data_IF_318123276748
#
_entry.id   IF_318123276748
#
_cell.length_a   1.000
_cell.length_b   1.000
_cell.length_c   1.000
_cell.angle_alpha   90.00
_cell.angle_beta   90.00
_cell.angle_gamma   90.00
#
_symmetry.space_group_name_H-M   'P 1'
#
loop_
_entity.id
_entity.type
_entity.pdbx_description
1 polymer ?
#
# COMPACT_ATOMS: atom_id res chain seq x y z
N UNK A 1 23.12 -6.36 -18.63
CA UNK A 1 22.48 -6.02 -17.72
C UNK A 1 21.00 -5.35 -18.20
N UNK A 2 19.56 -5.64 -17.55
CA UNK A 2 18.42 -4.35 -17.94
C UNK A 2 18.44 -3.65 -16.87
N UNK A 3 18.06 -2.98 -17.09
CA UNK A 3 18.05 -1.68 -16.48
C UNK A 3 16.69 -1.74 -15.66
N UNK A 4 16.34 -1.47 -14.06
CA UNK A 4 15.20 -1.33 -13.38
C UNK A 4 14.35 0.13 -13.44
N UNK A 5 13.45 -0.62 -13.59
CA UNK A 5 12.14 0.62 -13.55
C UNK A 5 12.57 1.96 -12.87
N UNK A 6 13.29 1.87 -11.62
CA UNK A 6 13.41 3.37 -11.15
C UNK A 6 14.83 4.07 -12.20
N UNK A 7 15.90 3.36 -12.55
CA UNK A 7 16.64 3.85 -13.37
C UNK A 7 16.34 3.94 -14.26
N UNK A 8 15.06 3.36 -15.35
CA UNK A 8 14.50 4.09 -16.33
C UNK A 8 13.46 5.30 -16.03
N UNK A 9 12.91 5.28 -15.04
CA UNK A 9 12.39 6.53 -14.60
C UNK A 9 13.30 7.40 -14.64
N UNK A 10 14.45 6.90 -14.11
CA UNK A 10 15.10 8.41 -13.02
C UNK A 10 16.18 8.85 -14.46
N UNK A 11 16.35 7.86 -15.70
CA UNK A 11 16.60 8.64 -16.74
C UNK A 11 16.03 9.44 -17.48
N UNK A 12 14.36 9.06 -18.06
CA UNK A 12 13.28 10.28 -18.06
C UNK A 12 13.85 11.36 -17.60
N UNK A 13 13.12 11.62 -16.15
CA UNK A 13 13.45 12.54 -15.22
C UNK A 13 15.05 13.37 -15.63
N UNK A 14 15.77 12.67 -15.66
CA UNK A 14 17.14 13.25 -16.15
C UNK A 14 17.02 14.21 -17.15
N UNK A 15 16.92 13.46 -18.43
CA UNK A 15 16.20 13.79 -19.61
C UNK A 15 15.72 14.67 -19.46
N UNK A 16 14.42 15.09 -19.21
CA UNK A 16 13.61 16.37 -18.85
C UNK A 16 14.22 17.25 -18.29
N UNK A 17 14.95 17.22 -17.62
CA UNK A 17 15.29 18.21 -16.37
C UNK A 17 16.17 18.74 -17.00
N UNK A 18 17.72 18.11 -17.70
CA UNK A 18 18.87 19.01 -18.18
C UNK A 18 18.94 18.78 -19.60
N UNK A 19 17.72 18.76 -20.91
CA UNK A 19 17.59 18.18 -22.06
C UNK A 19 16.55 19.01 -22.59
N UNK A 20 15.22 19.03 -22.06
CA UNK A 20 13.87 18.79 -22.29
C UNK A 20 13.45 20.36 -22.03
N UNK A 21 13.64 20.51 -20.83
CA UNK A 21 13.69 21.86 -20.07
C UNK A 21 14.47 22.92 -20.54
N UNK A 22 15.26 23.12 -20.31
CA UNK A 22 16.41 24.41 -21.35
C UNK A 22 15.95 24.23 -22.49
N UNK A 23 15.78 23.67 -23.14
CA UNK A 23 15.68 23.93 -24.73
C UNK A 23 14.42 24.65 -24.69
N UNK A 24 13.26 24.34 -24.33
CA UNK A 24 12.00 24.87 -24.36
C UNK A 24 11.96 26.36 -25.00
N UNK A 25 11.35 27.22 -25.32
CA UNK A 25 11.11 28.36 -25.65
C UNK A 25 10.98 29.29 -24.77
N UNK A 26 11.38 30.38 -24.00
CA UNK A 26 11.08 31.39 -23.08
C UNK A 26 9.67 31.86 -22.61
N UNK A 27 9.43 31.93 -24.29
CA UNK A 27 8.28 32.43 -24.97
C UNK A 27 6.82 31.74 -24.46
N UNK A 28 7.39 30.20 -24.21
CA UNK A 28 6.38 29.24 -24.21
C UNK A 28 5.95 28.86 -22.85
N UNK A 29 5.79 29.44 -21.83
CA UNK A 29 5.37 29.29 -20.31
C UNK A 29 4.66 28.37 -20.15
N UNK A 30 3.62 27.75 -20.72
CA UNK A 30 2.65 26.91 -20.70
C UNK A 30 3.64 25.37 -21.00
N UNK A 31 4.59 25.55 -21.55
CA UNK A 31 5.32 24.18 -21.98
C UNK A 31 6.56 23.66 -20.64
N UNK A 32 6.80 25.07 -20.50
CA UNK A 32 7.47 24.80 -19.07
C UNK A 32 6.76 24.70 -18.04
N UNK A 33 5.72 24.45 -17.46
CA UNK A 33 4.85 24.34 -16.57
C UNK A 33 4.28 23.00 -16.50
N UNK A 34 4.04 22.71 -18.05
CA UNK A 34 3.98 21.66 -17.98
C UNK A 34 4.94 20.44 -18.19
N UNK A 35 6.05 20.72 -18.36
CA UNK A 35 7.83 19.92 -17.77
C UNK A 35 7.62 19.77 -17.07
N UNK A 36 7.67 20.76 -15.75
CA UNK A 36 7.85 20.70 -14.23
C UNK A 36 6.58 19.78 -14.19
N UNK A 37 5.72 19.76 -14.20
CA UNK A 37 4.68 18.76 -14.02
C UNK A 37 5.02 17.78 -14.12
N UNK A 38 5.44 17.15 -15.33
CA UNK A 38 5.60 15.79 -15.79
C UNK A 38 6.98 15.49 -14.87
N UNK A 39 7.99 16.45 -14.28
CA UNK A 39 9.29 16.39 -13.33
C UNK A 39 8.45 16.08 -11.91
N UNK A 40 7.63 16.61 -11.38
CA UNK A 40 6.78 16.81 -10.35
C UNK A 40 5.92 14.53 -10.12
N UNK A 41 5.70 14.49 -11.13
CA UNK A 41 4.97 13.18 -11.31
C UNK A 41 5.95 12.10 -11.14
N UNK A 42 7.17 12.45 -12.21
CA UNK A 42 8.01 11.49 -12.09
C UNK A 42 8.57 11.24 -10.87
N UNK A 43 8.83 12.39 -10.36
CA UNK A 43 9.76 12.10 -9.09
C UNK A 43 8.76 11.92 -7.60
N UNK A 44 7.20 11.59 -7.72
CA UNK A 44 6.61 11.42 -6.74
C UNK A 44 6.34 9.45 -7.28
N UNK A 45 6.61 9.28 -8.63
CA UNK A 45 6.43 7.86 -8.87
C UNK A 45 7.86 7.35 -8.08
N UNK A 46 9.11 7.77 -8.54
CA UNK A 46 10.05 6.93 -7.96
C UNK A 46 9.81 7.10 -6.32
N UNK A 47 9.37 7.74 -5.76
CA UNK A 47 9.71 8.20 -3.65
C UNK A 47 7.98 6.54 -4.04
N UNK A 48 6.97 6.67 -4.54
CA UNK A 48 5.93 5.60 -4.54
C UNK A 48 6.73 4.23 -4.75
N UNK A 49 7.44 4.34 -5.81
CA UNK A 49 8.17 3.01 -6.05
C UNK A 49 9.18 2.19 -5.51
N UNK A 50 9.76 2.92 -4.70
CA UNK A 50 10.69 2.83 -3.83
C UNK A 50 10.10 1.96 -2.21
N UNK A 51 8.98 2.05 -2.33
CA UNK A 51 8.28 1.83 -0.97
C UNK A 51 7.00 0.70 -1.35
N UNK A 52 6.88 0.69 -2.25
CA UNK A 52 5.62 -0.45 -2.91
C UNK A 52 5.97 -1.84 -2.06
N UNK A 53 7.17 -2.42 -2.09
CA UNK A 53 7.51 -3.62 -1.67
C UNK A 53 7.03 -4.06 0.05
N UNK A 54 7.62 -2.77 1.01
CA UNK A 54 7.57 -2.26 2.59
C UNK A 54 5.89 -2.64 2.71
N UNK A 55 5.14 -1.53 1.73
CA UNK A 55 4.20 -1.21 1.85
C UNK A 55 2.66 -2.73 1.96
N UNK A 56 3.45 -3.12 0.80
CA UNK A 56 2.84 -4.80 0.36
C UNK A 56 2.84 -6.09 1.47
N UNK A 57 3.95 -6.06 2.20
CA UNK A 57 4.24 -6.70 3.34
C UNK A 57 3.73 -5.83 4.93
N UNK A 58 3.41 -4.47 4.93
CA UNK A 58 2.77 -4.42 6.00
C UNK A 58 1.11 -4.74 5.54
N UNK A 59 0.60 -4.32 4.49
CA UNK A 59 -0.46 -5.05 4.23
C UNK A 59 -0.84 -6.43 4.48
N UNK A 60 0.29 -7.32 4.03
CA UNK A 60 0.34 -8.89 4.21
C UNK A 60 -0.01 -9.07 5.78
N UNK A 61 1.03 -8.95 6.66
CA UNK A 61 1.00 -8.66 7.93
C UNK A 61 -0.06 -8.15 8.59
N UNK A 62 -0.63 -7.18 8.68
CA UNK A 62 -1.59 -7.16 8.70
C UNK A 62 -3.07 -7.53 8.58
N UNK A 63 -3.68 -7.96 6.82
CA UNK A 63 -4.42 -8.86 6.89
C UNK A 63 -4.21 -10.41 7.32
N UNK A 64 -3.18 -10.81 7.36
CA UNK A 64 -2.96 -12.18 8.25
C UNK A 64 -3.79 -12.06 9.33
N UNK A 65 -2.98 -11.11 9.87
CA UNK A 65 -3.16 -10.90 11.55
C UNK A 65 -4.97 -10.91 12.27
N UNK A 66 -5.31 -10.15 11.23
CA UNK A 66 -6.31 -9.24 10.67
C UNK A 66 -7.57 -11.01 10.50
N UNK A 67 -7.39 -11.48 9.99
CA UNK A 67 -7.75 -12.82 9.21
C UNK A 67 -7.49 -13.96 10.40
N UNK A 68 -6.33 -14.30 10.89
CA UNK A 68 -6.16 -14.75 12.29
C UNK A 68 -6.89 -14.53 13.31
N UNK A 69 -6.97 -13.78 13.72
CA UNK A 69 -8.26 -13.10 14.75
C UNK A 69 -9.74 -13.72 14.37
N UNK A 70 -9.90 -13.14 13.32
CA UNK A 70 -11.61 -13.37 12.47
C UNK A 70 -11.69 -14.78 13.13
N UNK A 71 -10.79 -15.59 12.28
CA UNK A 71 -11.56 -17.12 12.09
C UNK A 71 -11.54 -17.77 13.70
N UNK A 72 -10.87 -17.17 14.44
CA UNK A 72 -11.34 -17.41 16.17
C UNK A 72 -12.84 -17.37 16.34
N UNK A 73 -13.87 -16.01 15.80
CA UNK A 73 -14.91 -16.26 15.89
C UNK A 73 -16.08 -16.91 15.35
N UNK A 74 -15.52 -18.07 14.29
CA UNK A 74 -16.19 -18.45 13.62
C UNK A 74 -16.80 -20.13 14.06
N UNK A 75 -17.67 -20.37 13.75
CA UNK A 75 -17.68 -21.84 14.46
C UNK A 75 -16.79 -22.72 13.82
N UNK A 76 -16.35 -23.42 14.52
CA UNK A 76 -16.03 -24.80 14.45
C UNK A 76 -16.67 -25.54 12.84
N UNK A 77 -15.56 -26.09 12.23
CA UNK A 77 -15.76 -26.10 10.81
C UNK A 77 -16.15 -25.42 9.75
N UNK A 78 -16.31 -24.05 10.26
CA UNK A 78 -16.53 -23.09 9.45
C UNK A 78 -15.37 -22.03 9.14
N UNK A 79 -14.52 -21.42 7.68
CA UNK A 79 -13.60 -21.03 7.87
C UNK A 79 -12.11 -22.00 7.63
N UNK A 80 -12.09 -23.16 7.11
CA UNK A 80 -11.39 -24.27 6.20
C UNK A 80 -10.14 -23.16 5.94
N UNK A 81 -10.78 -22.17 4.72
CA UNK A 81 -9.82 -21.84 3.32
C UNK A 81 -8.87 -20.75 4.05
N UNK A 82 -9.54 -19.97 4.85
CA UNK A 82 -8.91 -18.73 5.93
C UNK A 82 -8.02 -19.27 7.08
N UNK A 83 -7.74 -20.60 7.73
CA UNK A 83 -7.16 -21.52 8.14
C UNK A 83 -5.77 -21.95 7.05
N UNK A 84 -5.83 -22.15 5.81
CA UNK A 84 -5.04 -22.82 4.63
C UNK A 84 -4.19 -21.23 4.27
N UNK A 85 -5.27 -21.08 4.30
CA UNK A 85 -4.62 -19.35 3.44
C UNK A 85 -3.48 -18.74 4.46
N UNK A 86 -4.19 -18.64 6.23
CA UNK A 86 -3.18 -17.97 7.59
C UNK A 86 -1.71 -19.21 7.14
N UNK A 87 -1.86 -20.40 7.14
CA UNK A 87 -0.79 -21.04 6.96
C UNK A 87 0.40 -21.08 6.31
N UNK A 88 -0.44 -20.66 4.59
CA UNK A 88 0.39 -20.61 3.43
C UNK A 88 0.56 -19.83 3.53
N UNK A 89 0.64 -18.73 4.14
CA UNK A 89 1.17 -17.08 4.42
C UNK A 89 1.67 -17.06 5.49
N UNK A 90 2.48 -17.98 5.78
CA UNK A 90 3.37 -17.46 7.17
C UNK A 90 4.50 -16.96 6.96
N UNK A 91 5.27 -16.42 5.55
CA UNK A 91 5.95 -16.32 5.32
C UNK A 91 5.78 -15.74 3.89
N UNK A 92 5.74 -13.68 3.50
CA UNK A 92 5.65 -13.05 2.66
C UNK A 92 6.59 -13.56 1.78
N UNK A 93 5.82 -13.68 0.26
CA UNK A 93 6.81 -13.46 -1.02
C UNK A 93 7.30 -12.91 -1.08
N UNK A 94 9.00 -13.33 -1.73
CA UNK A 94 9.85 -11.54 -2.54
C UNK A 94 9.09 -11.33 -3.28
N UNK A 95 8.63 -11.76 -4.34
CA UNK A 95 7.77 -11.80 -5.72
C UNK A 95 6.92 -10.47 -4.92
N UNK A 96 7.13 -9.37 -5.67
CA UNK A 96 5.96 -8.10 -5.80
C UNK A 96 4.59 -8.39 -5.87
N UNK A 97 4.24 -9.16 -7.51
CA UNK A 97 2.69 -10.09 -8.06
C UNK A 97 2.48 -10.80 -7.23
N UNK A 98 3.21 -12.01 -6.55
CA UNK A 98 3.15 -13.30 -6.14
C UNK A 98 2.35 -12.25 -4.37
N UNK A 99 3.21 -11.18 -4.00
CA UNK A 99 2.52 -11.04 -2.59
C UNK A 99 1.17 -10.08 -2.39
N UNK A 100 1.66 -9.35 -3.73
CA UNK A 100 -0.08 -8.61 -3.74
C UNK A 100 -1.37 -9.37 -4.38
N UNK A 101 -0.92 -10.61 -5.07
CA UNK A 101 -1.80 -11.48 -5.47
C UNK A 101 -2.49 -12.42 -3.87
N UNK A 102 -1.49 -12.75 -3.30
CA UNK A 102 -1.65 -13.04 -2.16
C UNK A 102 -2.59 -11.86 -0.72
N UNK A 103 -2.20 -11.04 -0.87
CA UNK A 103 -2.80 -10.07 0.05
C UNK A 103 -3.98 -9.91 -0.61
N UNK A 104 -4.41 -9.83 -1.81
CA UNK A 104 -5.97 -9.46 -2.46
C UNK A 104 -6.67 -11.10 -1.96
N UNK A 105 -5.88 -12.13 -1.87
CA UNK A 105 -6.96 -13.22 -1.65
C UNK A 105 -7.29 -13.09 -0.20
N UNK A 106 -6.05 -12.75 0.65
CA UNK A 106 -6.77 -12.40 1.92
C UNK A 106 -7.52 -11.16 2.38
N UNK A 107 -7.39 -9.91 1.71
CA UNK A 107 -8.72 -8.80 1.78
C UNK A 107 -10.19 -9.88 1.38
N UNK A 108 -9.86 -10.41 0.56
CA UNK A 108 -11.29 -10.89 0.14
C UNK A 108 -11.84 -12.14 1.38
N UNK A 109 -11.19 -12.92 2.02
CA UNK A 109 -11.19 -13.73 2.87
C UNK A 109 -11.82 -13.09 4.09
N UNK A 110 -10.62 -12.16 4.03
CA UNK A 110 -11.54 -10.15 5.75
C UNK A 110 -13.03 -10.32 5.36
N UNK A 111 -13.17 -10.20 4.00
CA UNK A 111 -14.77 -9.72 4.52
C UNK A 111 -16.02 -10.70 4.23
N UNK A 112 -15.39 -11.64 3.34
CA UNK A 112 -16.32 -12.75 3.91
C UNK A 112 -16.39 -13.16 4.93
N UNK A 113 -15.64 -13.51 6.01
CA UNK A 113 -15.39 -13.89 7.26
C UNK A 113 -16.08 -12.82 7.95
N UNK A 114 -15.49 -11.77 7.90
CA UNK A 114 -16.46 -10.20 8.84
C UNK A 114 -17.65 -10.49 8.38
N UNK A 115 -18.09 -10.23 6.88
CA UNK A 115 -19.78 -10.47 6.65
C UNK A 115 -20.35 -11.73 7.48
N UNK A 116 -19.91 -12.60 7.58
CA UNK A 116 -20.64 -13.87 8.93
C UNK A 116 -20.73 -13.63 10.02
N UNK A 117 -19.73 -12.83 10.45
CA UNK A 117 -19.59 -12.16 11.97
C UNK A 117 -20.34 -11.04 12.41
N UNK A 118 -20.48 -10.62 11.10
CA UNK A 118 -21.21 -8.45 11.11
C UNK A 118 -22.18 -9.00 12.22
N UNK A 119 -23.33 -9.91 11.94
CA UNK A 119 -24.37 -9.86 13.00
C UNK A 119 -24.42 -10.58 14.01
N UNK A 120 -23.11 -11.30 13.94
CA UNK A 120 -22.96 -12.28 15.90
C UNK A 120 -22.93 -11.52 17.04
N UNK A 121 -23.73 -10.59 17.47
CA UNK A 121 -23.74 -9.99 18.82
C UNK A 121 -22.15 -8.99 19.40
N UNK A 122 -21.92 -9.93 20.27
CA UNK A 122 -20.56 -9.53 20.46
C UNK A 122 -19.22 -9.73 19.91
N UNK A 123 -19.38 -10.87 19.14
CA UNK A 123 -18.16 -11.27 18.04
C UNK A 123 -18.01 -10.29 16.74
N UNK A 124 -19.42 -9.89 16.32
CA UNK A 124 -19.40 -8.68 15.66
C UNK A 124 -18.70 -7.35 15.71
N UNK A 125 -19.64 -7.06 17.46
CA UNK A 125 -18.59 -6.12 17.85
C UNK A 125 -17.35 -5.84 17.44
N UNK A 126 -16.47 -7.12 18.30
CA UNK A 126 -15.69 -6.98 17.89
C UNK A 126 -13.89 -7.17 16.76
N UNK A 127 -15.03 -7.84 15.79
CA UNK A 127 -14.87 -8.03 14.52
C UNK A 127 -14.48 -6.62 13.63
N UNK A 128 -15.89 -5.83 14.09
CA UNK A 128 -16.22 -4.73 12.96
C UNK A 128 -14.94 -3.45 14.02
N UNK A 129 -14.61 -3.70 15.04
CA UNK A 129 -13.60 -2.98 15.89
C UNK A 129 -12.45 -3.10 15.09
N UNK A 130 -12.33 -4.41 15.09
CA UNK A 130 -10.74 -4.92 14.29
C UNK A 130 -10.42 -4.52 13.21
N UNK A 131 -11.78 -4.58 12.18
CA UNK A 131 -11.55 -4.30 10.97
C UNK A 131 -11.38 -2.84 10.76
N UNK A 132 -11.84 -1.96 11.60
CA UNK A 132 -12.39 -0.36 11.33
C UNK A 132 -10.49 -0.34 11.63
N UNK A 133 -9.77 -0.89 12.82
CA UNK A 133 -8.73 -0.14 13.46
C UNK A 133 -7.61 -0.72 12.13
N UNK A 134 -7.62 -1.94 11.11
CA UNK A 134 -6.70 -2.03 10.33
C UNK A 134 -7.53 -1.19 9.18
N UNK A 135 -8.03 -0.54 8.65
CA UNK A 135 -8.58 0.15 7.69
C UNK A 135 -8.24 1.71 7.93
N UNK A 136 -7.80 1.81 9.09
CA UNK A 136 -7.96 3.74 9.70
C UNK A 136 -6.53 3.26 9.02
N UNK A 137 -5.82 2.34 9.49
CA UNK A 137 -3.62 2.14 9.05
C UNK A 137 -3.61 2.02 7.54
N UNK A 138 -4.40 1.33 6.86
CA UNK A 138 -4.78 1.72 5.74
C UNK A 138 -4.86 2.40 5.09
N UNK A 139 -5.84 3.91 5.27
CA UNK A 139 -6.27 5.02 5.39
C UNK A 139 -4.90 5.57 4.73
N UNK A 140 -4.45 5.58 6.71
CA UNK A 140 -2.75 6.26 6.64
C UNK A 140 -2.16 5.96 5.82
N UNK A 141 -1.61 4.64 5.06
CA UNK A 141 -0.41 4.73 4.20
C UNK A 141 -1.29 5.44 2.87
N UNK A 142 -2.21 4.84 2.34
CA UNK A 142 -3.08 5.26 1.15
C UNK A 142 -2.67 7.04 1.12
N UNK A 143 -2.83 7.53 2.32
CA UNK A 143 -2.66 9.31 2.20
C UNK A 143 -1.44 9.47 2.08
N UNK A 144 -0.75 8.81 3.12
CA UNK A 144 1.04 9.26 2.88
C UNK A 144 1.73 9.03 1.17
N UNK A 145 0.92 8.17 0.52
CA UNK A 145 0.87 7.88 -1.29
C UNK A 145 1.04 9.43 -2.15
N UNK A 146 -0.59 9.78 -1.49
CA UNK A 146 -1.02 11.19 -2.60
C UNK A 146 -0.46 12.33 -1.78
N UNK A 147 0.39 12.34 -0.73
CA UNK A 147 1.56 13.18 0.28
C UNK A 147 2.02 14.48 -1.39
N UNK A 148 2.26 14.17 -1.91
CA UNK A 148 3.17 14.54 -3.26
C UNK A 148 2.24 15.29 -3.79
N UNK A 149 0.91 15.37 -4.25
CA UNK A 149 -0.38 15.70 -4.85
C UNK A 149 -0.99 16.89 -4.30
N UNK A 150 -0.58 17.67 -3.16
CA UNK A 150 -1.30 18.94 -1.97
C UNK A 150 -2.63 18.14 -1.49
N UNK A 151 -2.96 16.88 -1.55
CA UNK A 151 -3.83 15.91 -0.73
C UNK A 151 -3.23 15.14 0.04
N UNK A 152 -4.30 14.73 0.83
CA UNK A 152 -4.83 15.56 1.59
C UNK A 152 -3.92 16.42 2.63
N UNK A 153 -4.78 17.67 2.77
CA UNK A 153 -4.81 18.96 3.54
C UNK A 153 -3.40 18.73 4.57
N UNK A 154 -2.47 19.20 5.16
CA UNK A 154 -1.62 19.06 6.68
C UNK A 154 -0.57 18.95 6.66
N UNK A 155 -0.09 18.35 7.70
CA UNK A 155 1.45 17.73 7.52
C UNK A 155 1.35 16.39 6.92
N UNK A 156 2.23 16.18 5.51
CA UNK A 156 2.43 15.18 4.72
C UNK A 156 3.47 14.55 5.29
N UNK A 157 3.25 13.43 6.25
CA UNK A 157 3.77 12.10 6.33
C UNK A 157 4.56 11.50 6.00
N UNK A 158 5.78 11.06 5.25
CA UNK A 158 6.42 10.13 4.40
C UNK A 158 6.11 9.13 4.26
N UNK A 159 5.99 8.35 3.32
CA UNK A 159 5.83 6.43 2.93
C UNK A 159 6.24 5.78 4.11
N UNK A 160 7.98 6.27 4.32
CA UNK A 160 8.70 5.63 5.13
C UNK A 160 8.25 5.69 6.53
N UNK A 161 7.94 6.75 7.15
CA UNK A 161 7.81 7.31 8.36
C UNK A 161 6.23 6.40 8.97
N UNK A 162 5.20 6.20 7.78
CA UNK A 162 4.06 6.09 8.42
C UNK A 162 4.14 4.69 8.32
N UNK A 163 5.11 3.72 6.98
CA UNK A 163 5.37 2.27 7.35
C UNK A 163 5.81 1.63 8.34
N UNK A 164 6.61 2.59 9.50
CA UNK A 164 7.77 2.59 9.97
C UNK A 164 6.98 2.09 11.42
N UNK A 165 6.12 3.48 11.93
CA UNK A 165 5.29 3.81 12.92
C UNK A 165 4.09 2.17 12.36
N UNK A 166 3.95 1.95 11.97
CA UNK A 166 3.09 0.87 11.69
C UNK A 166 3.77 -0.85 11.45
N UNK A 167 4.79 -1.26 11.71
CA UNK A 167 6.10 -2.94 11.66
C UNK A 167 5.34 -3.09 13.30
N UNK A 168 4.71 -4.00 13.26
CA UNK A 168 4.54 -4.71 14.49
C UNK A 168 6.53 -4.69 15.56
N UNK A 169 5.82 -4.28 16.56
CA UNK A 169 7.17 -4.43 17.73
C UNK A 169 7.78 -5.61 17.71
N UNK A 170 8.74 -5.50 17.23
CA UNK A 170 8.86 -7.53 17.67
C UNK A 170 9.25 -7.59 19.01
N UNK A 171 8.83 -8.37 19.58
CA UNK A 171 9.47 -8.44 21.09
C UNK A 171 10.23 -9.74 21.08
#
# INVERSE_FOLDING_TARGET
MIPTVAQQVGAVRNTIAKTVLPALDPSESFAAEQAGLVLACLDWILDVHASEHRYECAEHAENRALLAMLVEFVPAGSGGEARELIAESAEPPEDLVRLRAQVRRMKSLVERTYGSLAASGSAGETASRAVAEVARRQSERELAWCRMTGFPQGVAQSIAEVLEAQQPVQF
#
